data_IF_543246433440
#
_entry.id   IF_543246433440
#
_cell.length_a   1.000
_cell.length_b   1.000
_cell.length_c   1.000
_cell.angle_alpha   90.00
_cell.angle_beta   90.00
_cell.angle_gamma   90.00
#
_symmetry.space_group_name_H-M   'P 1'
#
loop_
_entity.id
_entity.type
_entity.pdbx_description
1 polymer ?
#
# COMPACT_ATOMS: atom_id res chain seq x y z
N UNK A 1 3.62 -6.39 -10.94
CA UNK A 1 3.02 -5.18 -10.67
C UNK A 1 4.14 -4.34 -10.18
N UNK A 2 3.76 -2.68 -10.80
CA UNK A 2 4.55 -1.55 -11.00
C UNK A 2 4.26 -1.53 -9.25
N UNK A 3 5.67 -1.43 -8.67
CA UNK A 3 5.73 -1.04 -6.85
C UNK A 3 5.61 0.73 -7.17
N UNK A 4 4.21 1.10 -6.25
CA UNK A 4 4.13 2.75 -6.28
C UNK A 4 5.48 2.97 -5.47
N UNK A 5 6.58 3.81 -6.21
CA UNK A 5 7.69 4.39 -5.82
C UNK A 5 7.46 5.18 -5.65
N UNK A 6 8.08 6.51 -4.51
CA UNK A 6 8.14 7.75 -3.82
C UNK A 6 8.86 8.23 -2.90
N UNK A 7 9.97 9.35 -3.42
CA UNK A 7 9.83 9.69 -2.12
C UNK A 7 9.34 11.58 -1.81
N UNK A 8 9.54 11.78 -0.64
CA UNK A 8 9.35 12.97 -0.39
C UNK A 8 9.89 13.86 0.82
N UNK A 9 10.48 15.19 0.36
CA UNK A 9 11.39 15.73 1.23
C UNK A 9 10.85 17.21 1.94
N UNK A 10 10.60 17.25 3.36
CA UNK A 10 10.22 17.97 3.92
C UNK A 10 11.07 18.58 4.44
N UNK A 11 11.66 20.15 4.75
CA UNK A 11 12.26 20.54 5.53
C UNK A 11 12.14 20.82 6.52
N UNK A 12 12.94 20.86 7.74
CA UNK A 12 12.45 21.08 9.38
C UNK A 12 12.34 22.12 9.64
N UNK A 13 10.93 22.87 10.51
CA UNK A 13 11.34 24.23 10.32
C UNK A 13 11.79 24.68 11.35
N UNK A 14 12.92 24.16 12.03
CA UNK A 14 13.91 24.95 12.91
C UNK A 14 15.14 24.95 12.25
N UNK A 15 15.74 24.03 11.31
CA UNK A 15 17.03 23.65 11.08
C UNK A 15 17.04 25.10 9.76
N UNK A 16 18.39 26.01 10.12
CA UNK A 16 18.19 26.98 8.91
C UNK A 16 19.96 26.60 8.01
N UNK A 17 19.95 25.32 8.21
CA UNK A 17 20.73 24.47 7.42
C UNK A 17 19.94 24.34 6.38
N UNK A 18 20.68 24.84 4.98
CA UNK A 18 20.36 24.75 3.72
C UNK A 18 21.35 22.66 3.56
N UNK A 19 20.77 21.79 3.61
CA UNK A 19 21.24 20.52 3.39
C UNK A 19 20.91 19.97 2.27
N UNK A 20 21.66 19.65 0.93
CA UNK A 20 21.39 19.48 0.00
C UNK A 20 21.16 18.21 -0.18
N UNK A 21 19.97 17.37 -0.29
CA UNK A 21 19.24 16.30 -0.36
C UNK A 21 19.94 15.76 -1.84
N UNK A 22 20.92 14.40 -1.63
CA UNK A 22 20.98 13.61 -3.21
C UNK A 22 19.95 13.85 -4.17
N UNK A 23 20.17 13.84 -5.40
CA UNK A 23 19.37 13.68 -6.50
C UNK A 23 19.42 12.13 -6.23
N UNK A 24 17.55 11.69 -6.52
CA UNK A 24 17.48 9.93 -6.93
C UNK A 24 17.59 9.89 -8.09
N UNK A 25 18.71 9.76 -9.06
CA UNK A 25 18.62 9.09 -10.44
C UNK A 25 17.26 8.21 -10.92
N UNK A 26 16.99 7.59 -9.98
CA UNK A 26 16.11 6.43 -10.30
C UNK A 26 14.28 6.79 -10.42
N UNK A 27 13.95 7.83 -9.83
CA UNK A 27 12.61 8.65 -9.86
C UNK A 27 12.66 9.89 -10.43
N UNK A 28 11.65 10.37 -11.69
CA UNK A 28 11.35 11.68 -11.53
C UNK A 28 11.03 12.70 -11.02
N UNK A 29 11.76 13.62 -11.03
CA UNK A 29 11.34 15.35 -10.00
C UNK A 29 10.27 15.45 -10.51
N UNK A 30 8.87 15.38 -9.65
CA UNK A 30 7.79 16.51 -9.77
C UNK A 30 7.87 17.71 -9.53
N UNK A 31 8.48 18.79 -9.98
CA UNK A 31 8.67 20.06 -9.78
C UNK A 31 7.56 20.93 -9.79
N UNK A 32 6.64 21.30 -8.79
CA UNK A 32 5.31 21.90 -8.30
C UNK A 32 5.92 22.67 -7.17
N UNK A 33 4.71 22.99 -6.48
CA UNK A 33 4.65 24.06 -5.10
C UNK A 33 4.71 22.97 -3.71
N UNK A 34 5.37 22.12 -4.25
CA UNK A 34 5.52 20.77 -3.07
C UNK A 34 6.96 20.32 -3.20
N UNK A 35 7.62 20.49 -2.21
CA UNK A 35 9.17 20.15 -2.16
C UNK A 35 8.99 19.21 -2.36
N UNK A 36 9.96 19.31 -3.12
CA UNK A 36 10.89 18.28 -3.41
C UNK A 36 10.20 16.48 -3.17
N UNK A 37 9.07 16.49 -4.13
CA UNK A 37 8.81 15.25 -4.67
C UNK A 37 9.31 14.35 -5.89
N UNK A 38 9.64 13.12 -5.56
CA UNK A 38 9.98 12.35 -6.60
C UNK A 38 9.27 11.11 -6.62
N UNK A 39 9.27 10.61 -8.01
CA UNK A 39 8.04 9.38 -8.26
C UNK A 39 9.19 8.67 -9.42
N UNK A 40 8.38 7.23 -9.49
CA UNK A 40 9.17 6.48 -10.26
C UNK A 40 8.05 6.95 -11.34
N UNK A 41 8.91 6.46 -12.67
CA UNK A 41 8.36 7.41 -13.88
C UNK A 41 6.92 6.69 -14.46
N UNK A 42 6.72 5.59 -13.85
CA UNK A 42 5.08 4.35 -14.29
C UNK A 42 4.42 4.97 -13.19
N UNK A 43 4.67 6.04 -11.76
CA UNK A 43 4.15 6.62 -11.02
C UNK A 43 2.93 7.28 -10.83
N UNK A 44 1.63 6.79 -10.75
CA UNK A 44 0.25 7.50 -11.83
C UNK A 44 0.26 8.56 -10.27
N UNK A 45 -0.27 10.06 -10.52
CA UNK A 45 -0.63 10.99 -9.97
C UNK A 45 -1.63 11.37 -10.14
N UNK A 46 -2.53 11.68 -9.54
CA UNK A 46 -3.81 12.20 -9.62
C UNK A 46 -3.16 14.22 -8.91
N UNK A 47 -3.17 15.25 -9.82
CA UNK A 47 -3.54 16.44 -9.11
C UNK A 47 -4.76 16.64 -8.78
N UNK A 48 -4.91 17.48 -7.69
CA UNK A 48 -5.77 18.19 -7.12
C UNK A 48 -5.65 19.82 -6.80
N UNK A 49 -4.73 20.34 -8.05
CA UNK A 49 -4.78 21.19 -8.18
C UNK A 49 -4.69 22.49 -7.38
N UNK A 50 -4.80 23.42 -7.08
CA UNK A 50 -4.37 24.60 -5.67
C UNK A 50 -4.19 23.52 -4.19
N UNK A 51 -4.84 22.15 -4.07
CA UNK A 51 -5.24 21.15 -3.21
C UNK A 51 -4.57 19.58 -2.69
N UNK A 52 -2.67 20.18 -3.64
CA UNK A 52 -1.85 19.02 -3.71
C UNK A 52 -2.61 18.12 -4.64
N UNK A 53 -1.89 16.90 -3.97
CA UNK A 53 -1.61 15.65 -5.06
C UNK A 53 -2.10 14.74 -4.49
N UNK A 54 -2.13 13.15 -5.12
CA UNK A 54 -2.67 11.82 -4.64
C UNK A 54 -2.02 11.37 -5.69
N UNK A 55 -1.04 10.30 -5.30
CA UNK A 55 0.05 9.44 -5.68
C UNK A 55 -0.49 8.07 -5.61
N UNK A 56 -0.77 7.10 -6.67
CA UNK A 56 -1.28 6.10 -6.73
C UNK A 56 -2.38 5.69 -7.30
N UNK A 57 -3.18 4.77 -6.94
CA UNK A 57 -4.54 4.54 -7.72
C UNK A 57 -5.78 4.69 -7.24
N UNK A 58 -6.70 5.91 -7.18
CA UNK A 58 -7.87 5.82 -6.73
C UNK A 58 -9.26 5.73 -7.68
N UNK A 59 -10.06 4.77 -6.57
CA UNK A 59 -11.04 4.42 -7.34
C UNK A 59 -12.53 5.45 -6.55
N UNK A 60 -13.50 6.00 -7.39
CA UNK A 60 -14.66 6.37 -6.95
C UNK A 60 -15.29 5.35 -6.38
N UNK A 61 -16.06 5.58 -5.13
CA UNK A 61 -16.69 4.62 -4.14
C UNK A 61 -17.68 4.34 -4.66
N UNK A 62 -18.66 5.55 -6.01
CA UNK A 62 -19.91 5.43 -6.20
C UNK A 62 -19.95 4.08 -7.26
N UNK A 63 -19.09 4.76 -8.47
CA UNK A 63 -19.01 4.18 -9.57
C UNK A 63 -17.74 2.70 -9.68
N UNK A 64 -17.15 2.73 -8.96
CA UNK A 64 -15.69 1.89 -8.85
C UNK A 64 -14.49 2.35 -9.87
N UNK A 65 -15.03 3.11 -10.63
CA UNK A 65 -13.97 3.50 -11.71
C UNK A 65 -12.91 4.00 -11.48
N UNK A 66 -11.89 4.20 -11.83
CA UNK A 66 -10.32 4.97 -11.90
C UNK A 66 -10.71 5.95 -11.49
N UNK A 67 -10.18 6.99 -11.08
CA UNK A 67 -10.18 8.67 -11.12
C UNK A 67 -9.15 9.47 -11.37
N UNK A 68 -8.84 9.63 -12.72
CA UNK A 68 -7.43 10.86 -12.96
C UNK A 68 -7.55 11.98 -12.43
N UNK A 69 -8.72 12.44 -11.89
CA UNK A 69 -8.45 13.86 -11.97
C UNK A 69 -9.66 14.55 -10.87
N UNK A 70 -9.14 14.69 -9.68
CA UNK A 70 -10.48 15.38 -8.53
C UNK A 70 -10.99 16.43 -8.78
N UNK A 71 -12.34 16.11 -8.35
CA UNK A 71 -12.90 18.02 -8.57
C UNK A 71 -12.44 18.58 -7.46
N UNK A 72 -12.93 19.72 -8.10
CA UNK A 72 -12.27 20.97 -6.91
C UNK A 72 -12.84 21.16 -5.70
N UNK A 73 -12.30 20.93 -4.81
CA UNK A 73 -12.88 21.03 -3.43
C UNK A 73 -12.37 22.22 -3.02
N UNK A 74 -13.12 23.19 -2.94
CA UNK A 74 -13.12 24.89 -2.39
C UNK A 74 -12.35 24.40 -0.51
N UNK A 75 -11.84 23.38 -0.14
CA UNK A 75 -11.43 23.36 1.26
C UNK A 75 -10.24 23.97 1.24
N UNK A 76 -9.74 24.37 2.48
CA UNK A 76 -8.44 25.53 2.67
C UNK A 76 -7.48 24.27 3.79
N UNK A 77 -8.71 23.68 4.47
CA UNK A 77 -8.10 22.52 5.17
C UNK A 77 -8.11 20.93 5.02
N UNK A 78 -6.48 20.72 5.10
CA UNK A 78 -5.92 19.14 5.11
C UNK A 78 -7.20 18.40 5.48
N UNK A 79 -7.68 18.94 6.82
CA UNK A 79 -8.60 17.42 7.47
C UNK A 79 -10.14 17.94 6.27
N UNK A 80 -10.11 18.73 6.19
CA UNK A 80 -11.45 18.12 5.46
C UNK A 80 -11.75 17.84 4.07
N UNK A 81 -10.08 18.06 3.00
CA UNK A 81 -10.16 17.28 2.26
C UNK A 81 -9.40 15.82 2.41
N UNK A 82 -9.21 15.62 3.47
CA UNK A 82 -8.47 14.17 4.01
C UNK A 82 -10.30 13.55 4.21
N UNK A 83 -10.89 13.94 4.98
CA UNK A 83 -12.41 13.43 5.13
C UNK A 83 -12.64 13.41 3.76
N UNK A 84 -13.18 13.91 2.87
CA UNK A 84 -13.58 13.86 1.64
C UNK A 84 -12.97 12.37 0.83
N UNK A 85 -11.74 12.80 0.65
CA UNK A 85 -11.28 11.40 -0.02
C UNK A 85 -11.39 10.31 0.81
N UNK A 86 -11.78 10.45 2.23
CA UNK A 86 -11.32 8.78 2.63
C UNK A 86 -13.51 8.43 2.69
N UNK A 87 -14.31 9.69 2.17
CA UNK A 87 -15.37 9.05 2.45
C UNK A 87 -16.03 8.70 0.97
N UNK A 88 -15.56 9.29 -0.31
CA UNK A 88 -15.77 8.96 -1.42
C UNK A 88 -15.09 8.24 -2.57
N UNK A 89 -13.76 8.24 -1.61
CA UNK A 89 -12.71 7.33 -2.43
C UNK A 89 -12.09 6.08 -1.77
N UNK A 90 -11.80 5.41 -2.67
CA UNK A 90 -10.81 4.01 -1.92
C UNK A 90 -9.44 3.44 -3.04
N UNK A 91 -8.49 2.69 -2.88
CA UNK A 91 -7.84 1.98 -3.58
C UNK A 91 -6.57 2.38 -2.85
N UNK A 92 -5.54 2.25 -3.17
CA UNK A 92 -3.63 2.54 -3.03
C UNK A 92 -2.82 3.70 -3.42
N UNK A 93 -2.96 4.68 -2.66
CA UNK A 93 -2.65 5.53 -2.39
C UNK A 93 -1.98 6.30 -1.29
N UNK A 94 -1.61 7.86 -1.76
CA UNK A 94 -0.77 8.74 -0.57
C UNK A 94 -1.85 9.95 -1.01
N UNK A 95 -2.26 10.74 -0.03
CA UNK A 95 -2.56 11.98 -0.66
C UNK A 95 -1.68 12.98 0.46
N UNK A 96 -0.75 13.98 -0.72
CA UNK A 96 -0.22 15.13 -0.26
C UNK A 96 -0.41 16.23 -0.09
N UNK A 97 -1.06 17.08 1.11
CA UNK A 97 -2.16 17.76 1.22
C UNK A 97 -1.73 19.58 1.65
N UNK A 98 -1.73 20.48 1.38
CA UNK A 98 -1.56 21.35 1.47
C UNK A 98 -2.21 21.99 2.34
N UNK A 99 -1.88 22.15 3.96
CA UNK A 99 -2.74 23.22 5.08
C UNK A 99 -2.51 24.81 4.81
N UNK A 100 -3.73 25.19 4.74
CA UNK A 100 -3.34 26.86 3.94
C UNK A 100 -3.39 27.41 5.82
N UNK A 101 -4.19 26.80 6.54
CA UNK A 101 -4.59 27.24 7.93
C UNK A 101 -3.26 27.20 9.04
N UNK A 102 -2.40 26.31 8.55
CA UNK A 102 -1.47 25.81 9.28
C UNK A 102 -0.39 26.22 8.57
N UNK A 103 -0.24 26.91 7.43
CA UNK A 103 1.20 26.87 6.53
C UNK A 103 1.90 25.62 6.43
N UNK A 104 1.63 24.15 6.66
CA UNK A 104 2.47 23.04 6.68
C UNK A 104 1.82 22.18 5.58
N UNK A 105 2.47 20.74 5.33
CA UNK A 105 1.55 19.85 4.83
C UNK A 105 1.57 18.53 5.20
N UNK A 106 0.34 18.33 5.07
CA UNK A 106 -0.09 17.00 5.84
C UNK A 106 -0.27 15.91 4.79
N UNK A 107 -0.30 14.39 5.38
CA UNK A 107 -0.02 13.50 4.79
C UNK A 107 -0.87 12.58 4.94
N UNK A 108 -1.71 11.96 3.95
CA UNK A 108 -2.82 10.66 4.40
C UNK A 108 -2.12 9.37 3.56
N UNK A 109 -1.95 8.38 4.34
CA UNK A 109 -2.00 7.09 3.70
C UNK A 109 -3.86 6.94 3.14
N UNK A 110 -3.67 6.26 2.31
CA UNK A 110 -5.17 4.87 2.28
C UNK A 110 -5.36 4.57 3.38
N UNK A 111 -6.54 4.45 3.81
CA UNK A 111 -7.39 3.68 4.71
C UNK A 111 -6.96 2.44 4.80
N UNK A 112 -7.08 1.39 3.64
CA UNK A 112 -6.77 -0.12 3.61
C UNK A 112 -5.06 -0.23 3.78
N UNK A 113 -4.34 0.62 4.20
CA UNK A 113 -2.81 0.32 3.97
C UNK A 113 -1.86 -0.54 2.99
N UNK A 114 -2.50 -0.62 2.03
CA UNK A 114 -2.03 -1.54 0.72
C UNK A 114 -0.76 -0.53 0.35
N UNK A 115 -0.65 0.44 0.21
CA UNK A 115 0.87 1.30 0.30
C UNK A 115 1.37 1.84 1.37
N UNK A 116 2.15 0.82 1.98
CA UNK A 116 2.76 1.46 3.27
C UNK A 116 4.15 2.79 3.07
N UNK A 117 4.00 3.74 4.12
CA UNK A 117 4.54 4.84 4.24
C UNK A 117 5.31 4.89 5.28
N UNK A 118 7.32 5.13 4.67
CA UNK A 118 8.21 5.36 5.94
C UNK A 118 8.70 6.72 6.06
N UNK A 119 8.88 7.09 7.21
CA UNK A 119 9.05 8.26 7.74
C UNK A 119 10.88 8.15 8.42
N UNK A 120 11.44 8.88 7.68
CA UNK A 120 12.57 8.77 8.43
C UNK A 120 13.03 10.54 8.57
N UNK A 121 13.63 10.81 9.94
CA UNK A 121 13.41 12.10 10.52
C UNK A 121 15.15 12.42 10.73
N UNK A 122 15.87 13.03 9.79
CA UNK A 122 17.09 13.44 9.86
C UNK A 122 17.21 14.89 10.54
N UNK A 123 18.60 15.58 10.73
CA UNK A 123 18.66 17.17 11.18
C UNK A 123 18.00 17.94 10.64
N UNK A 124 18.15 17.59 9.19
CA UNK A 124 17.81 18.87 8.17
C UNK A 124 16.03 18.78 7.66
N UNK A 125 15.98 17.58 7.43
CA UNK A 125 14.59 17.20 6.71
C UNK A 125 14.14 15.54 7.30
N UNK A 126 12.79 15.89 6.86
CA UNK A 126 12.01 14.50 7.14
C UNK A 126 11.65 14.20 5.90
N UNK A 127 12.11 12.66 5.69
CA UNK A 127 11.91 12.02 4.24
C UNK A 127 10.86 11.35 4.50
N UNK A 128 9.75 11.42 3.44
CA UNK A 128 8.94 10.18 3.72
C UNK A 128 8.92 8.90 2.07
N UNK A 129 8.73 7.71 2.38
CA UNK A 129 9.02 6.82 0.99
C UNK A 129 7.75 5.62 1.76
N UNK A 130 7.60 5.14 0.14
CA UNK A 130 7.14 3.98 0.37
C UNK A 130 8.12 2.70 0.32
N UNK A 131 9.01 2.65 -0.21
CA UNK A 131 10.74 2.09 -0.27
C UNK A 131 11.41 2.72 0.43
N UNK A 132 11.79 2.07 1.98
CA UNK A 132 12.83 2.26 2.99
C UNK A 132 14.56 1.86 2.21
N UNK A 133 14.26 1.52 0.58
CA UNK A 133 15.89 1.40 0.09
C UNK A 133 16.45 3.61 -0.47
N UNK A 134 15.22 3.73 -0.56
CA UNK A 134 15.34 5.34 -0.86
C UNK A 134 16.01 6.01 0.02
N UNK A 135 15.94 5.90 1.52
CA UNK A 135 16.36 6.69 2.55
C UNK A 135 17.57 6.08 2.72
N UNK A 136 18.89 5.30 2.39
CA UNK A 136 20.06 4.64 1.93
C UNK A 136 20.11 6.26 0.60
N UNK A 137 19.81 6.62 -0.27
CA UNK A 137 20.34 7.26 -0.99
C UNK A 137 19.95 8.41 -1.36
N UNK A 138 18.75 9.22 0.13
CA UNK A 138 18.59 10.01 0.55
C UNK A 138 19.81 10.67 1.34
N UNK A 139 19.97 10.02 2.44
CA UNK A 139 20.73 10.02 3.68
C UNK A 139 22.45 9.68 3.40
N UNK A 140 23.15 8.87 2.13
CA UNK A 140 24.12 8.35 1.70
C UNK A 140 24.62 7.71 2.42
N UNK A 141 24.10 7.13 3.46
CA UNK A 141 24.42 6.02 4.24
C UNK A 141 23.67 4.71 4.51
N UNK A 142 23.39 2.99 4.82
CA UNK A 142 23.17 2.42 5.17
C UNK A 142 22.03 2.14 6.52
N UNK A 143 20.87 1.79 6.56
CA UNK A 143 20.35 2.08 7.63
C UNK A 143 20.37 0.86 8.35
N UNK A 144 20.45 1.08 10.04
CA UNK A 144 20.66 0.47 10.66
C UNK A 144 19.43 -0.28 11.61
N UNK A 145 19.93 -1.83 11.81
CA UNK A 145 18.93 -2.65 12.50
C UNK A 145 18.56 -2.08 14.25
N UNK A 146 17.38 -2.04 14.52
CA UNK A 146 17.26 -1.57 15.85
C UNK A 146 17.03 -3.22 16.41
N UNK A 147 17.40 -3.53 17.28
CA UNK A 147 17.25 -4.70 17.47
C UNK A 147 16.51 -4.95 18.48
N UNK A 148 15.90 -4.01 19.43
CA UNK A 148 14.91 -3.97 20.90
C UNK A 148 13.66 -4.01 19.94
N UNK A 149 13.30 -3.39 18.61
CA UNK A 149 12.62 -3.37 17.79
C UNK A 149 11.87 -4.71 17.03
N UNK A 150 12.93 -5.42 16.56
CA UNK A 150 13.45 -6.42 16.12
C UNK A 150 12.65 -7.65 17.20
N UNK A 151 13.08 -7.75 18.43
CA UNK A 151 13.00 -8.36 19.68
C UNK A 151 11.18 -8.27 19.83
N UNK A 152 11.03 -7.06 19.69
CA UNK A 152 9.35 -6.98 20.23
C UNK A 152 8.89 -7.99 18.75
N UNK A 153 8.81 -7.09 17.38
CA UNK A 153 8.41 -7.79 16.65
C UNK A 153 8.35 -9.14 16.29
N UNK A 154 9.39 -9.82 16.76
CA UNK A 154 9.85 -11.09 16.57
C UNK A 154 8.94 -12.14 17.88
N UNK A 155 8.62 -11.22 19.23
CA UNK A 155 7.22 -12.10 19.78
C UNK A 155 5.72 -11.86 19.58
N UNK A 156 5.72 -10.57 18.63
CA UNK A 156 4.28 -10.74 18.45
C UNK A 156 4.39 -9.62 17.14
N UNK A 157 4.23 -10.20 15.96
CA UNK A 157 4.36 -10.08 14.59
C UNK A 157 3.26 -9.43 14.01
N UNK A 158 1.90 -9.68 15.03
CA UNK A 158 0.39 -9.11 14.51
C UNK A 158 0.41 -7.53 15.11
N UNK A 159 1.02 -7.50 16.23
CA UNK A 159 1.50 -5.87 16.66
C UNK A 159 2.00 -5.11 16.09
N UNK A 160 1.69 -4.84 14.99
CA UNK A 160 2.26 -3.55 13.99
C UNK A 160 1.95 -2.37 14.94
N UNK A 161 3.53 -1.89 15.26
CA UNK A 161 4.06 -0.47 16.24
C UNK A 161 4.29 -0.13 15.14
N UNK A 162 4.45 1.37 15.04
CA UNK A 162 4.55 2.69 14.12
C UNK A 162 6.14 2.59 14.30
N UNK A 163 7.05 2.13 15.17
CA UNK A 163 8.22 1.56 15.14
C UNK A 163 8.53 0.72 14.49
N UNK A 164 9.59 1.20 13.51
CA UNK A 164 9.76 -0.42 12.49
C UNK A 164 10.92 -1.09 13.17
N UNK A 165 11.65 -2.04 12.29
CA UNK A 165 13.06 -2.51 12.99
C UNK A 165 14.47 -1.60 12.35
N UNK A 166 14.02 -0.62 11.66
CA UNK A 166 15.38 0.39 11.54
C UNK A 166 15.15 1.54 12.36
N UNK A 167 16.05 1.81 12.50
CA UNK A 167 17.10 3.08 13.85
C UNK A 167 16.41 4.40 12.71
N UNK A 168 15.51 5.14 13.67
CA UNK A 168 14.46 5.68 13.46
C UNK A 168 13.78 6.21 12.25
N UNK A 169 12.96 5.34 11.72
CA UNK A 169 12.38 4.83 10.70
C UNK A 169 10.72 4.38 11.34
N UNK A 170 9.85 5.30 11.06
CA UNK A 170 8.32 5.24 11.69
C UNK A 170 7.81 5.16 9.69
N UNK A 171 6.53 3.74 10.37
CA UNK A 171 5.57 3.63 9.71
C UNK A 171 4.67 4.76 9.94
N UNK A 172 3.55 5.58 8.57
CA UNK A 172 3.03 6.02 9.51
C UNK A 172 1.24 5.11 9.25
N UNK A 173 0.33 5.62 9.91
CA UNK A 173 -0.57 5.15 10.14
C UNK A 173 -2.01 5.08 9.11
N UNK A 174 -2.17 3.93 8.90
CA UNK A 174 -3.09 4.17 7.24
C UNK A 174 -4.40 4.65 8.12
N UNK A 175 -5.02 5.44 7.47
CA UNK A 175 -6.17 5.84 7.30
C UNK A 175 -6.09 7.18 8.32
N UNK A 176 -5.02 7.66 8.79
CA UNK A 176 -4.20 9.19 9.89
C UNK A 176 -3.67 10.03 9.01
N UNK A 177 -4.74 11.48 9.10
CA UNK A 177 -3.48 12.26 8.68
C UNK A 177 -2.90 12.55 9.23
N UNK A 178 -1.36 12.84 8.82
CA UNK A 178 -0.04 13.06 9.74
C UNK A 178 0.45 14.45 8.87
N UNK A 179 1.06 15.38 10.17
CA UNK A 179 1.75 16.62 9.37
C UNK A 179 3.35 16.23 10.19
N UNK A 180 3.65 15.25 8.70
CA UNK A 180 5.15 14.95 9.68
C UNK A 180 6.19 15.70 9.64
N UNK A 181 6.30 17.18 9.39
CA UNK A 181 7.10 18.30 9.79
C UNK A 181 7.50 18.43 11.28
N UNK A 182 6.40 18.29 11.72
CA UNK A 182 5.95 19.03 12.94
C UNK A 182 6.80 17.72 14.15
N UNK A 183 7.23 18.76 15.19
CA UNK A 183 8.45 17.69 15.96
C UNK A 183 7.75 16.70 17.04
N UNK A 184 6.48 16.19 16.84
CA UNK A 184 5.85 15.62 17.62
C UNK A 184 4.47 15.28 16.58
N UNK A 185 4.84 14.67 16.08
CA UNK A 185 4.24 14.46 14.49
C UNK A 185 2.50 14.16 15.05
N UNK A 186 1.67 15.19 14.97
CA UNK A 186 0.31 14.79 15.04
C UNK A 186 -0.64 14.38 14.17
N UNK A 187 -1.07 13.17 14.89
CA UNK A 187 -2.17 12.53 13.98
C UNK A 187 -3.23 12.59 13.95
N UNK A 188 -4.19 12.67 13.19
CA UNK A 188 -5.37 12.96 13.43
C UNK A 188 -6.46 11.58 12.52
N UNK A 189 -7.08 10.64 13.47
CA UNK A 189 -7.95 9.60 12.46
C UNK A 189 -8.88 10.20 11.81
N UNK A 190 -8.39 9.81 10.18
CA UNK A 190 -9.58 10.40 9.37
C UNK A 190 -10.67 9.19 9.03
N UNK A 191 -10.36 7.73 9.39
CA UNK A 191 -10.94 6.95 8.90
C UNK A 191 -10.42 5.90 9.56
N UNK A 192 -11.60 4.71 10.81
CA UNK A 192 -11.25 3.89 11.08
C UNK A 192 -12.34 2.67 11.12
N UNK A 193 -12.16 1.81 11.21
CA UNK A 193 -13.20 0.73 11.20
C UNK A 193 -14.03 0.50 12.22
N UNK A 194 -13.74 0.75 13.39
CA UNK A 194 -14.77 1.16 14.61
C UNK A 194 -15.65 2.07 14.71
N UNK A 195 -15.60 3.16 13.83
CA UNK A 195 -16.48 4.02 13.27
C UNK A 195 -17.66 3.42 12.68
N UNK A 196 -17.56 2.25 12.09
CA UNK A 196 -18.90 1.52 11.20
C UNK A 196 -19.69 0.55 12.60
N UNK A 197 -18.72 0.55 13.58
CA UNK A 197 -19.73 -0.58 14.92
C UNK A 197 -21.03 -0.14 15.23
N UNK A 198 -21.06 1.10 15.57
CA UNK A 198 -22.68 1.73 16.21
C UNK A 198 -23.11 1.53 15.12
N UNK A 199 -23.34 1.17 13.75
CA UNK A 199 -24.66 1.00 12.83
C UNK A 199 -24.92 -0.27 13.18
N UNK A 200 -25.92 -1.03 13.92
CA UNK A 200 -26.26 -2.21 13.68
C UNK A 200 -27.28 -2.46 11.66
N UNK A 201 -26.33 -2.58 10.42
CA UNK A 201 -27.11 -2.96 9.88
C UNK A 201 -28.43 -4.08 9.91
N UNK A 202 -29.84 -3.43 9.99
CA UNK A 202 -30.73 -4.29 9.56
C UNK A 202 -31.12 -4.79 8.52
N UNK A 203 -30.16 -5.57 7.86
CA UNK A 203 -30.31 -6.85 6.89
C UNK A 203 -30.19 -7.99 7.41
N UNK A 204 -31.10 -8.82 6.84
CA UNK A 204 -31.24 -10.25 6.55
C UNK A 204 -30.05 -11.02 6.30
N UNK A 205 -29.61 -12.09 6.71
CA UNK A 205 -28.53 -12.69 6.12
C UNK A 205 -28.09 -12.72 4.56
N UNK A 206 -29.57 -12.87 3.68
CA UNK A 206 -29.71 -13.16 2.81
C UNK A 206 -28.93 -11.90 1.94
N UNK A 207 -29.61 -10.53 2.41
CA UNK A 207 -29.02 -9.03 1.72
C UNK A 207 -28.01 -9.01 2.13
N UNK A 208 -27.39 -9.11 3.13
CA UNK A 208 -25.96 -9.11 3.56
C UNK A 208 -24.70 -9.72 2.89
N UNK A 209 -25.44 -11.26 2.56
CA UNK A 209 -24.60 -11.64 1.56
C UNK A 209 -24.85 -11.36 0.02
N UNK A 210 -25.91 -11.03 -0.47
CA UNK A 210 -25.92 -10.22 -1.58
C UNK A 210 -25.18 -9.28 -1.91
N UNK A 211 -25.16 -8.09 -0.84
CA UNK A 211 -24.39 -7.10 -0.71
C UNK A 211 -22.77 -7.02 -1.09
N UNK A 212 -22.37 -8.45 -0.04
CA UNK A 212 -21.40 -8.62 0.17
C UNK A 212 -20.50 -9.25 -1.32
N UNK A 213 -20.94 -9.90 -1.92
CA UNK A 213 -21.09 -10.61 -3.08
C UNK A 213 -20.40 -9.28 -4.19
N UNK A 214 -21.66 -8.58 -4.24
CA UNK A 214 -22.13 -7.87 -5.30
C UNK A 214 -20.73 -6.52 -5.11
N UNK A 215 -20.43 -6.50 -3.59
CA UNK A 215 -19.07 -5.65 -3.37
C UNK A 215 -17.81 -6.07 -3.99
N UNK A 216 -17.68 -7.55 -3.53
CA UNK A 216 -16.60 -8.48 -3.35
C UNK A 216 -16.28 -7.81 -5.54
N UNK A 217 -17.33 -9.00 -6.18
CA UNK A 217 -17.08 -8.73 -7.93
C UNK A 217 -16.67 -7.29 -8.13
N UNK A 218 -17.61 -6.00 -7.41
CA UNK A 218 -17.10 -4.83 -8.08
C UNK A 218 -15.34 -4.23 -7.52
N UNK A 219 -15.31 -4.71 -6.92
CA UNK A 219 -13.27 -4.39 -6.05
C UNK A 219 -12.47 -4.92 -6.79
N UNK A 220 -12.61 -6.30 -6.99
CA UNK A 220 -11.84 -7.22 -7.92
C UNK A 220 -11.60 -6.77 -9.26
N UNK A 221 -13.27 -6.31 -9.78
CA UNK A 221 -13.06 -6.59 -11.09
C UNK A 221 -12.52 -4.68 -11.62
N UNK A 222 -12.65 -3.81 -10.48
CA UNK A 222 -11.72 -2.64 -10.70
C UNK A 222 -10.23 -3.06 -10.70
N UNK A 223 -9.75 -3.37 -9.67
CA UNK A 223 -8.92 -3.81 -9.82
C UNK A 223 -8.02 -4.45 -10.72
N UNK A 224 -8.58 -5.29 -11.43
CA UNK A 224 -8.46 -6.39 -12.22
C UNK A 224 -8.16 -5.10 -13.74
N UNK A 225 -9.12 -4.28 -13.90
CA UNK A 225 -9.42 -3.37 -15.03
C UNK A 225 -8.00 -2.37 -14.52
N UNK A 226 -7.52 -2.31 -13.31
CA UNK A 226 -6.27 -1.38 -13.21
C UNK A 226 -4.92 -2.22 -13.78
N UNK A 227 -4.78 -3.27 -13.47
CA UNK A 227 -3.45 -4.20 -13.58
C UNK A 227 -3.23 -4.72 -14.64
N UNK A 228 -4.35 -5.18 -15.43
CA UNK A 228 -4.71 -6.16 -16.62
C UNK A 228 -4.83 -7.39 -16.24
N UNK A 229 -4.31 -8.62 -16.88
CA UNK A 229 -4.38 -9.98 -16.36
C UNK A 229 -3.38 -10.06 -15.06
N UNK A 230 -4.69 -11.14 -14.37
CA UNK A 230 -4.02 -11.09 -12.61
C UNK A 230 -3.67 -12.71 -12.07
N UNK A 231 -2.15 -12.62 -11.97
CA UNK A 231 -2.14 -14.35 -11.46
C UNK A 231 -3.00 -14.33 -9.59
N UNK A 232 -3.46 -15.58 -9.32
CA UNK A 232 -4.51 -15.06 -7.90
C UNK A 232 -3.36 -16.73 -7.56
N UNK A 233 -3.10 -16.24 -6.43
CA UNK A 233 -2.08 -17.63 -5.70
C UNK A 233 -3.51 -18.20 -4.76
N UNK A 234 -3.86 -19.34 -5.54
CA UNK A 234 -4.95 -20.28 -4.84
C UNK A 234 -4.33 -21.47 -3.98
N UNK A 235 -5.09 -21.62 -3.11
CA UNK A 235 -4.66 -23.09 -1.49
C UNK A 235 -5.86 -23.40 -1.80
N UNK A 236 -7.02 -23.33 -2.40
CA UNK A 236 -8.21 -23.98 -2.32
C UNK A 236 -9.18 -23.93 -0.61
N UNK A 237 -8.89 -22.72 -0.12
CA UNK A 237 -9.47 -22.41 0.69
C UNK A 237 -10.32 -21.11 0.33
N UNK A 238 -11.12 -21.06 0.74
CA UNK A 238 -12.61 -19.82 0.92
C UNK A 238 -11.78 -18.99 0.20
N UNK A 239 -10.75 -18.00 1.28
CA UNK A 239 -10.99 -17.12 1.06
C UNK A 239 -10.01 -15.93 -0.87
N UNK A 240 -9.21 -17.22 -1.12
CA UNK A 240 -8.69 -17.40 -2.63
C UNK A 240 -9.89 -17.57 -3.50
N UNK A 241 -10.83 -19.02 -3.51
CA UNK A 241 -11.70 -19.22 -4.02
C UNK A 241 -12.64 -18.02 -4.01
N UNK A 242 -13.08 -17.03 -3.35
CA UNK A 242 -13.93 -16.24 -3.13
C UNK A 242 -13.40 -15.06 -4.13
N UNK A 243 -11.78 -14.63 -4.19
CA UNK A 243 -11.12 -14.03 -5.50
C UNK A 243 -11.52 -14.07 -6.68
N UNK A 244 -10.80 -15.70 -6.79
CA UNK A 244 -11.02 -15.69 -8.05
C UNK A 244 -12.60 -15.70 -8.47
N UNK A 245 -13.73 -16.39 -7.78
CA UNK A 245 -15.27 -16.43 -8.15
C UNK A 245 -15.49 -14.76 -8.60
N UNK A 246 -15.07 -13.86 -7.89
CA UNK A 246 -15.25 -12.75 -8.10
C UNK A 246 -14.78 -11.83 -9.37
N UNK A 247 -13.42 -12.73 -9.54
CA UNK A 247 -12.87 -11.75 -11.12
C UNK A 247 -13.13 -12.98 -12.19
N UNK A 248 -14.25 -14.03 -11.91
CA UNK A 248 -14.73 -15.30 -12.87
C UNK A 248 -15.99 -13.84 -13.04
N UNK A 249 -16.68 -13.68 -12.14
CA UNK A 249 -18.11 -13.41 -12.34
C UNK A 249 -18.05 -11.83 -13.01
N UNK A 250 -16.90 -11.25 -12.61
CA UNK A 250 -16.45 -10.11 -13.19
C UNK A 250 -16.30 -9.74 -14.43
N UNK A 251 -15.98 -10.87 -15.17
CA UNK A 251 -15.39 -11.41 -16.67
C UNK A 251 -14.15 -10.99 -16.70
N UNK A 252 -13.09 -10.88 -15.70
CA UNK A 252 -11.95 -10.59 -15.81
C UNK A 252 -10.70 -11.18 -16.05
N UNK A 253 -9.87 -11.36 -17.04
CA UNK A 253 -8.65 -12.65 -16.75
C UNK A 253 -7.91 -13.05 -16.22
N UNK A 254 -7.66 -13.93 -15.70
CA UNK A 254 -6.67 -14.21 -14.64
C UNK A 254 -6.40 -15.49 -14.54
N UNK A 255 -5.05 -16.32 -13.95
CA UNK A 255 -5.03 -17.40 -13.93
C UNK A 255 -4.95 -17.54 -12.46
N UNK A 256 -5.40 -18.78 -12.07
CA UNK A 256 -4.32 -19.74 -10.96
C UNK A 256 -3.60 -20.38 -10.66
N UNK A 257 -2.71 -19.78 -9.67
CA UNK A 257 -1.52 -20.13 -9.51
C UNK A 257 -1.39 -20.73 -7.98
N UNK A 258 -0.05 -22.24 -7.77
CA UNK A 258 -0.49 -22.87 -6.33
C UNK A 258 1.27 -22.88 -6.30
N UNK A 259 1.32 -22.61 -4.96
CA UNK A 259 2.84 -22.91 -4.66
C UNK A 259 2.51 -24.31 -3.95
N UNK A 260 3.15 -25.50 -3.80
CA UNK A 260 3.48 -26.26 -3.26
C UNK A 260 4.46 -27.04 -2.40
N UNK A 261 4.44 -27.62 -1.53
CA UNK A 261 5.97 -28.00 -1.24
C UNK A 261 6.32 -29.54 -1.53
N UNK A 262 7.18 -29.85 -1.27
CA UNK A 262 7.78 -31.22 -1.65
C UNK A 262 7.23 -32.03 -0.69
N UNK A 263 6.65 -31.78 0.34
CA UNK A 263 6.40 -32.30 1.69
C UNK A 263 4.32 -32.00 0.97
N UNK A 264 4.12 -33.66 1.46
CA UNK A 264 2.59 -34.30 1.29
C UNK A 264 1.76 -33.27 2.34
N UNK A 265 2.01 -33.28 3.31
CA UNK A 265 1.12 -32.65 4.16
C UNK A 265 0.83 -30.98 4.15
N UNK A 266 -0.34 -31.00 3.66
CA UNK A 266 -0.56 -29.78 3.06
C UNK A 266 -0.29 -28.93 1.93
N UNK A 267 -0.31 -30.08 1.15
CA UNK A 267 -0.81 -30.30 -0.46
C UNK A 267 -2.09 -29.74 -1.00
N UNK A 268 -2.65 -28.25 -1.24
CA UNK A 268 -3.33 -27.99 -1.90
C UNK A 268 -3.81 -28.13 -3.13
N UNK A 269 -3.04 -28.22 -3.94
CA UNK A 269 -3.05 -28.21 -5.56
C UNK A 269 -3.81 -28.91 -6.36
N UNK A 270 -4.96 -30.29 -5.72
CA UNK A 270 -6.18 -30.90 -6.01
C UNK A 270 -7.22 -30.27 -5.94
N UNK A 271 -6.92 -29.08 -4.82
CA UNK A 271 -8.79 -28.14 -4.42
C UNK A 271 -8.51 -27.13 -5.59
N UNK A 272 -6.83 -26.25 -5.48
CA UNK A 272 -6.75 -25.54 -6.60
C UNK A 272 -7.03 -25.63 -7.94
N UNK A 273 -6.82 -27.34 -8.07
CA UNK A 273 -7.05 -27.54 -9.97
C UNK A 273 -8.54 -27.31 -10.06
N UNK A 274 -9.55 -28.14 -8.98
CA UNK A 274 -10.78 -28.25 -8.99
C UNK A 274 -11.41 -26.94 -8.79
N UNK A 275 -11.05 -26.05 -8.71
CA UNK A 275 -11.37 -24.57 -8.69
C UNK A 275 -11.30 -23.89 -9.44
N UNK A 276 -10.10 -23.99 -10.39
CA UNK A 276 -9.17 -23.67 -11.68
C UNK A 276 -10.04 -23.94 -12.98
N UNK A 277 -10.28 -25.62 -12.66
CA UNK A 277 -11.45 -26.22 -14.06
C UNK A 277 -13.01 -25.48 -13.81
N UNK A 278 -13.83 -25.84 -12.56
CA UNK A 278 -15.04 -25.26 -12.31
C UNK A 278 -15.10 -23.70 -12.53
N UNK A 279 -14.32 -22.74 -12.89
CA UNK A 279 -14.27 -21.41 -13.09
C UNK A 279 -13.92 -21.37 -14.63
N UNK A 280 -13.28 -22.33 -15.25
CA UNK A 280 -12.78 -22.18 -16.47
C UNK A 280 -11.07 -21.97 -16.72
N UNK A 281 -10.73 -21.31 -15.27
CA UNK A 281 -9.67 -20.72 -15.41
C UNK A 281 -8.33 -21.26 -15.74
N UNK A 282 -7.31 -20.85 -16.53
CA UNK A 282 -5.84 -20.95 -16.37
C UNK A 282 -5.23 -21.80 -15.05
N UNK A 283 -4.60 -23.02 -15.10
CA UNK A 283 -4.00 -23.50 -13.88
C UNK A 283 -2.77 -23.42 -14.09
N UNK A 284 -1.68 -23.05 -13.29
CA UNK A 284 -0.10 -22.95 -12.58
C UNK A 284 0.17 -23.43 -11.43
N UNK A 285 1.16 -24.44 -11.35
CA UNK A 285 1.86 -24.84 -10.55
C UNK A 285 3.23 -25.20 -10.10
N UNK A 286 3.75 -24.60 -8.90
CA UNK A 286 5.08 -24.78 -8.96
C UNK A 286 5.24 -25.45 -7.60
N UNK A 287 6.75 -26.03 -7.41
CA UNK A 287 6.64 -26.73 -6.37
C UNK A 287 8.04 -25.91 -5.61
N UNK A 288 7.46 -25.27 -4.56
CA UNK A 288 8.57 -24.51 -3.61
C UNK A 288 10.05 -25.14 -3.44
N UNK A 289 11.05 -24.71 -3.40
CA UNK A 289 12.30 -25.16 -3.10
C UNK A 289 13.13 -24.52 -2.36
N UNK A 290 13.15 -24.86 -0.88
CA UNK A 290 13.82 -23.51 0.00
C UNK A 290 15.26 -23.37 -0.52
N UNK A 291 16.28 -24.34 -0.85
CA UNK A 291 17.50 -23.85 -1.08
C UNK A 291 17.39 -23.32 -2.55
N UNK A 292 16.69 -22.61 -2.88
CA UNK A 292 16.58 -21.72 -3.98
C UNK A 292 16.50 -20.56 -3.92
N UNK A 293 15.78 -20.33 -2.66
CA UNK A 293 15.01 -18.60 -2.00
C UNK A 293 17.06 -17.98 -1.11
N UNK A 294 17.15 -16.96 -2.03
CA UNK A 294 18.10 -16.11 -1.90
C UNK A 294 17.51 -14.86 -1.10
N UNK A 295 17.68 -14.35 0.10
CA UNK A 295 17.24 -13.20 0.56
C UNK A 295 17.65 -11.78 0.11
N UNK A 296 18.59 -11.92 -0.37
CA UNK A 296 19.28 -10.43 -1.04
C UNK A 296 17.82 -10.26 -2.52
N UNK A 297 17.72 -11.14 -3.31
CA UNK A 297 17.27 -10.62 -4.42
C UNK A 297 15.10 -11.10 -3.50
N UNK A 298 15.15 -11.30 -2.97
CA UNK A 298 13.54 -11.58 -2.68
C UNK A 298 12.84 -10.27 -2.41
N UNK A 299 11.41 -10.05 -3.07
CA UNK A 299 10.58 -8.92 -2.84
C UNK A 299 10.66 -8.52 -1.61
N UNK A 300 10.79 -9.22 -0.52
CA UNK A 300 11.06 -8.80 1.24
C UNK A 300 12.06 -8.33 1.49
N UNK A 301 13.22 -8.19 0.67
CA UNK A 301 14.51 -8.06 0.83
C UNK A 301 14.87 -6.18 0.57
N UNK A 302 14.88 -5.50 1.65
CA UNK A 302 15.11 -4.40 1.79
C UNK A 302 13.60 -3.75 2.93
N UNK A 303 12.88 -4.34 3.32
CA UNK A 303 11.50 -4.27 3.87
C UNK A 303 12.05 -3.89 5.16
N UNK A 304 11.69 -3.12 6.38
CA UNK A 304 11.86 -2.09 7.18
C UNK A 304 11.25 -3.54 8.63
N UNK A 305 10.89 -4.49 7.96
CA UNK A 305 10.40 -5.91 8.84
C UNK A 305 10.44 -6.78 8.69
N UNK A 306 10.89 -7.86 9.56
CA UNK A 306 10.98 -9.19 8.57
C UNK A 306 9.90 -9.77 8.20
N UNK A 307 9.45 -10.21 6.59
CA UNK A 307 8.84 -11.23 6.18
C UNK A 307 8.48 -12.48 6.67
N UNK A 308 7.67 -13.16 7.18
CA UNK A 308 7.24 -14.53 7.28
C UNK A 308 6.93 -15.22 5.53
N UNK A 309 6.79 -14.92 4.69
CA UNK A 309 6.64 -15.44 3.07
C UNK A 309 7.86 -15.32 2.40
N UNK A 310 8.71 -16.11 3.13
CA UNK A 310 9.98 -16.49 2.36
C UNK A 310 9.51 -17.01 0.87
N UNK A 311 8.26 -17.72 0.48
CA UNK A 311 8.26 -18.06 -0.87
C UNK A 311 7.78 -16.94 -1.51
N UNK A 312 7.50 -15.72 -1.29
CA UNK A 312 7.52 -14.74 -2.19
C UNK A 312 8.20 -14.78 -3.47
N UNK A 313 9.60 -14.99 -3.49
CA UNK A 313 10.29 -14.97 -4.55
C UNK A 313 10.34 -15.91 -5.57
N UNK A 314 9.69 -16.99 -5.13
CA UNK A 314 9.06 -18.41 -5.85
C UNK A 314 7.62 -17.16 -7.01
N UNK A 315 7.06 -16.44 -6.30
CA UNK A 315 6.14 -15.76 -6.87
C UNK A 315 6.61 -14.72 -8.00
N UNK A 316 7.34 -14.55 -7.60
CA UNK A 316 8.30 -13.74 -8.55
C UNK A 316 9.04 -13.95 -9.53
N UNK A 317 9.40 -15.47 -9.41
CA UNK A 317 10.04 -15.65 -10.58
C UNK A 317 9.10 -16.79 -11.39
N UNK A 318 7.92 -16.86 -11.06
CA UNK A 318 6.73 -17.26 -11.56
C UNK A 318 6.02 -16.28 -12.72
N UNK A 319 6.13 -15.30 -12.41
CA UNK A 319 5.54 -13.83 -12.87
C UNK A 319 6.45 -13.09 -14.30
N UNK A 320 8.12 -13.70 -13.87
CA UNK A 320 8.68 -13.21 -14.62
C UNK A 320 9.04 -13.63 -15.91
#
# INVERSE_FOLDING_TARGET
MTTLRFALALPRLRSGASARLQTMPSLKDLCGDIPRLWTARDTRVADLSSAGCVIGTLFSRDTAHRVSQLPEVGARSAKCLAANLAANFWGAYIAILPDQDRSDLAVLPDPSGLVPIYRLVTTTHVVLTSDPKLFEQACGKRMSISWDSLARFSMCAELRARQTCLVGVDELRPGALTYPAACDSEEFPIWRAQQFLPGRLSLSYDEARAQLRDMAIRVMGAWADELGPVAVAVSGGVDSSLVCAALARAQKPFCCVTLATADRSGDERDYARLLAEHLGAEYAERIYDPARFDPQVSASAGLPRPNRRSFLSTIDALLA
#
